data_IF_548150966857
#
_entry.id   IF_548150966857
#
_cell.length_a   1.000
_cell.length_b   1.000
_cell.length_c   1.000
_cell.angle_alpha   90.00
_cell.angle_beta   90.00
_cell.angle_gamma   90.00
#
_symmetry.space_group_name_H-M   'P 1'
#
loop_
_entity.id
_entity.type
_entity.pdbx_description
1 polymer ?
#
# COMPACT_ATOMS: atom_id res chain seq x y z
N UNK A 1 7.78 -27.07 9.06
CA UNK A 1 6.94 -25.92 9.20
C UNK A 1 7.12 -24.90 9.85
N UNK A 2 7.64 -23.98 9.45
CA UNK A 2 7.62 -22.51 9.62
C UNK A 2 6.11 -22.09 10.16
N UNK A 3 6.21 -22.15 11.71
CA UNK A 3 4.56 -21.39 12.16
C UNK A 3 4.14 -20.13 11.21
N UNK A 4 3.06 -20.75 10.92
CA UNK A 4 2.29 -19.14 10.27
C UNK A 4 2.30 -17.70 11.19
N UNK A 5 2.66 -16.71 10.09
CA UNK A 5 3.01 -15.13 10.56
C UNK A 5 1.90 -15.29 11.59
N UNK A 6 0.53 -14.79 11.32
CA UNK A 6 -0.25 -14.54 12.01
C UNK A 6 -0.25 -15.53 13.63
N UNK A 7 0.06 -16.92 13.42
CA UNK A 7 0.38 -17.54 14.58
C UNK A 7 1.24 -17.27 15.41
N UNK A 8 2.36 -16.71 15.05
CA UNK A 8 3.93 -16.20 15.65
C UNK A 8 3.25 -14.96 16.31
N UNK A 9 2.75 -13.75 15.64
CA UNK A 9 1.83 -12.53 16.17
C UNK A 9 1.17 -12.60 17.33
N UNK A 10 0.26 -13.72 17.01
CA UNK A 10 -0.78 -14.26 18.10
C UNK A 10 -0.16 -14.75 19.35
N UNK A 11 1.17 -15.47 19.25
CA UNK A 11 1.85 -15.67 20.68
C UNK A 11 2.57 -14.44 21.59
N UNK A 12 3.32 -14.09 20.27
CA UNK A 12 4.37 -12.91 20.79
C UNK A 12 2.98 -11.82 21.06
N UNK A 13 1.87 -11.51 20.75
CA UNK A 13 1.06 -10.01 21.69
C UNK A 13 0.26 -11.50 23.15
N UNK A 14 0.34 -12.46 23.03
CA UNK A 14 0.01 -13.01 24.31
C UNK A 14 1.27 -12.70 25.27
N UNK A 15 2.08 -13.69 24.86
CA UNK A 15 3.23 -13.21 25.77
C UNK A 15 3.36 -11.98 26.60
N UNK A 16 3.22 -11.06 25.34
CA UNK A 16 3.56 -9.38 25.23
C UNK A 16 2.43 -9.11 26.96
N UNK A 17 1.07 -9.27 26.62
CA UNK A 17 0.03 -9.30 28.02
C UNK A 17 0.06 -10.30 28.61
N UNK A 18 0.20 -11.58 28.95
CA UNK A 18 0.18 -12.32 29.85
C UNK A 18 1.25 -12.64 30.73
N UNK A 19 2.73 -12.56 29.76
CA UNK A 19 4.01 -12.51 30.47
C UNK A 19 4.87 -11.23 31.35
N UNK A 20 4.86 -10.26 30.07
CA UNK A 20 5.91 -9.33 29.92
C UNK A 20 4.99 -7.94 30.53
N UNK A 21 4.00 -7.75 30.67
CA UNK A 21 2.91 -6.33 31.40
C UNK A 21 2.86 -7.18 32.53
N UNK A 22 2.62 -7.84 33.30
CA UNK A 22 2.30 -8.13 34.67
C UNK A 22 3.62 -8.14 35.19
N UNK A 23 4.76 -8.19 34.48
CA UNK A 23 6.16 -8.49 34.89
C UNK A 23 6.87 -6.99 34.71
N UNK A 24 6.62 -5.94 34.32
CA UNK A 24 6.81 -4.74 34.49
C UNK A 24 6.85 -3.94 35.80
N UNK A 25 6.92 -3.11 36.33
CA UNK A 25 7.20 -2.44 37.80
C UNK A 25 5.88 -1.49 36.90
N UNK A 26 5.02 -1.30 37.98
CA UNK A 26 3.58 -0.71 37.80
C UNK A 26 3.68 0.73 38.21
N UNK A 27 5.54 0.86 39.23
CA UNK A 27 5.47 2.41 39.30
C UNK A 27 6.15 3.06 38.07
N UNK A 28 6.56 2.45 37.41
CA UNK A 28 7.58 2.74 36.15
C UNK A 28 6.41 3.54 34.95
N UNK A 29 5.70 4.68 34.72
CA UNK A 29 4.77 5.23 34.28
C UNK A 29 5.15 4.90 32.56
N UNK A 30 6.30 5.55 32.12
CA UNK A 30 6.70 5.62 30.80
C UNK A 30 6.63 4.09 30.24
N UNK A 31 7.42 3.15 31.03
CA UNK A 31 7.58 1.89 30.54
C UNK A 31 6.41 1.05 30.17
N UNK A 32 5.16 1.23 31.44
CA UNK A 32 3.99 1.11 31.07
C UNK A 32 2.91 1.47 29.73
N UNK A 33 3.43 2.74 29.52
CA UNK A 33 2.52 2.93 28.49
C UNK A 33 3.59 2.98 26.91
N UNK A 34 4.73 2.95 27.09
CA UNK A 34 5.47 2.40 26.19
C UNK A 34 5.17 0.72 25.72
N UNK A 35 5.13 -0.09 26.62
CA UNK A 35 4.65 -1.31 26.33
C UNK A 35 2.87 -1.37 25.95
N UNK A 36 1.92 -0.75 26.67
CA UNK A 36 0.53 -0.41 26.15
C UNK A 36 0.79 0.16 24.68
N UNK A 37 1.25 0.84 24.12
CA UNK A 37 1.43 1.21 23.10
C UNK A 37 2.22 0.16 22.04
N UNK A 38 2.75 -0.63 22.47
CA UNK A 38 3.58 -1.75 21.70
C UNK A 38 3.00 -3.06 21.56
N UNK A 39 2.19 -2.99 22.73
CA UNK A 39 0.89 -3.92 22.68
C UNK A 39 -0.47 -3.89 21.61
N UNK A 40 -0.77 -2.31 21.59
CA UNK A 40 -1.53 -1.64 20.68
C UNK A 40 -1.92 -2.26 19.21
N UNK A 41 -0.45 -1.54 19.18
CA UNK A 41 -0.03 -1.87 17.57
C UNK A 41 0.23 -2.74 17.65
N UNK A 42 0.62 -3.64 18.13
CA UNK A 42 0.83 -5.59 17.35
C UNK A 42 -0.69 -5.99 17.11
N UNK A 43 -1.37 -5.89 18.29
CA UNK A 43 -3.33 -5.62 17.74
C UNK A 43 -3.83 -5.68 16.92
N UNK A 44 -3.38 -4.11 16.43
CA UNK A 44 -3.78 -3.55 15.03
C UNK A 44 -3.16 -4.06 13.74
N UNK A 45 -2.25 -4.76 14.48
CA UNK A 45 -1.62 -4.97 12.53
C UNK A 45 -2.30 -6.73 12.53
N UNK A 46 -2.22 -7.23 13.73
CA UNK A 46 -2.98 -8.21 13.68
C UNK A 46 -4.81 -8.79 13.25
N UNK A 47 -5.18 -7.62 13.46
CA UNK A 47 -7.00 -7.26 13.31
C UNK A 47 -6.81 -6.65 11.62
N UNK A 48 -5.70 -6.21 10.80
CA UNK A 48 -5.68 -5.77 9.35
C UNK A 48 -4.99 -6.66 8.31
N UNK A 49 -4.78 -7.77 9.12
CA UNK A 49 -3.98 -8.99 8.23
C UNK A 49 -4.88 -9.79 7.23
N UNK A 50 -5.68 -9.87 7.73
CA UNK A 50 -6.75 -10.76 6.51
C UNK A 50 -7.09 -9.50 5.58
N UNK A 51 -7.02 -8.38 5.90
CA UNK A 51 -7.71 -7.89 4.82
C UNK A 51 -6.09 -6.95 3.68
N UNK A 52 -4.92 -7.52 4.38
CA UNK A 52 -3.68 -6.87 3.36
C UNK A 52 -3.63 -7.36 1.94
N UNK A 53 -3.80 -8.91 1.67
CA UNK A 53 -3.62 -9.17 0.30
C UNK A 53 -4.80 -8.42 -0.54
N UNK A 54 -6.00 -8.12 -0.23
CA UNK A 54 -6.94 -7.31 -0.92
C UNK A 54 -6.63 -5.92 -1.15
N UNK A 55 -6.16 -5.37 0.10
CA UNK A 55 -5.34 -4.00 -0.11
C UNK A 55 -4.30 -4.16 -1.12
N UNK A 56 -3.44 -4.67 -0.85
CA UNK A 56 -1.85 -5.02 -1.92
C UNK A 56 -2.34 -4.87 -2.99
N UNK A 57 -3.74 -6.01 -3.36
CA UNK A 57 -4.34 -6.31 -5.06
C UNK A 57 -4.47 -5.24 -5.40
N UNK A 58 -5.63 -4.17 -4.59
CA UNK A 58 -6.50 -2.95 -5.06
C UNK A 58 -5.20 -2.08 -5.44
N UNK A 59 -4.06 -1.81 -4.52
CA UNK A 59 -3.25 -0.78 -4.97
C UNK A 59 -2.73 -0.87 -5.87
N UNK A 60 -2.02 -2.67 -6.50
CA UNK A 60 -1.37 -2.56 -7.63
C UNK A 60 -2.31 -2.58 -9.32
N UNK A 61 -4.08 -3.24 -8.95
CA UNK A 61 -4.91 -2.71 -9.51
C UNK A 61 -4.81 -1.21 -10.24
N UNK A 62 -4.85 -0.25 -9.01
CA UNK A 62 -5.15 1.19 -9.52
C UNK A 62 -3.62 1.27 -10.65
N UNK A 63 -2.55 1.02 -9.78
CA UNK A 63 -0.97 1.78 -10.72
C UNK A 63 -1.12 0.75 -11.88
N UNK A 64 -1.53 0.09 -12.28
CA UNK A 64 -1.51 -0.96 -13.50
C UNK A 64 -2.05 -0.23 -14.13
N UNK A 65 -3.56 0.69 -13.97
CA UNK A 65 -4.29 1.39 -14.91
C UNK A 65 -4.11 2.75 -15.28
N UNK A 66 -3.10 3.62 -13.88
CA UNK A 66 -2.48 4.82 -14.21
C UNK A 66 -1.12 4.18 -15.15
N UNK A 67 -0.37 3.41 -14.93
CA UNK A 67 0.85 2.83 -16.10
C UNK A 67 -0.12 2.69 -17.16
N UNK A 68 -0.37 2.15 -17.73
CA UNK A 68 -1.15 1.98 -19.33
C UNK A 68 -1.84 2.98 -19.82
N UNK A 69 -2.44 3.88 -18.33
CA UNK A 69 -2.75 5.42 -19.31
C UNK A 69 -1.66 5.94 -19.56
N UNK A 70 -0.56 6.28 -18.76
CA UNK A 70 0.54 7.05 -18.90
C UNK A 70 1.55 6.53 -20.41
N UNK A 71 1.64 5.23 -20.38
CA UNK A 71 2.04 4.70 -21.64
C UNK A 71 1.51 5.10 -23.04
N UNK A 72 0.49 5.08 -22.64
CA UNK A 72 -0.68 5.80 -23.71
C UNK A 72 -0.78 7.40 -24.18
N UNK A 73 -0.57 7.93 -23.16
CA UNK A 73 -0.19 9.30 -23.23
C UNK A 73 0.96 9.63 -24.32
N UNK A 74 1.55 9.06 -23.72
CA UNK A 74 3.44 9.57 -24.54
C UNK A 74 3.80 9.05 -26.16
N UNK A 75 2.04 8.02 -26.80
CA UNK A 75 2.03 8.39 -28.24
C UNK A 75 3.56 8.14 -29.12
N UNK A 76 4.43 7.17 -28.33
CA UNK A 76 5.89 7.53 -29.35
C UNK A 76 7.17 8.67 -29.18
N UNK A 77 6.92 9.15 -27.93
CA UNK A 77 8.14 10.24 -27.63
C UNK A 77 9.02 9.17 -26.45
N UNK A 78 10.09 8.98 -26.99
CA UNK A 78 10.92 8.29 -25.89
C UNK A 78 10.36 6.54 -26.00
N UNK A 79 10.61 6.02 -27.19
CA UNK A 79 10.09 4.33 -27.21
C UNK A 79 11.14 3.41 -26.18
N UNK A 80 11.82 4.23 -25.48
CA UNK A 80 12.76 2.70 -24.86
C UNK A 80 12.28 2.97 -22.98
N UNK A 81 11.51 4.53 -22.58
CA UNK A 81 11.06 4.48 -21.64
C UNK A 81 9.51 3.98 -21.77
N UNK A 82 8.85 3.92 -22.69
CA UNK A 82 7.83 3.42 -22.94
C UNK A 82 7.97 1.73 -22.77
N UNK A 83 9.17 1.25 -23.43
CA UNK A 83 9.45 -0.31 -23.63
C UNK A 83 9.14 -0.93 -22.02
N UNK A 84 10.16 0.00 -21.58
CA UNK A 84 10.60 -0.17 -20.04
C UNK A 84 9.33 -0.57 -19.18
N UNK A 85 8.63 0.72 -18.93
CA UNK A 85 7.37 0.56 -18.34
C UNK A 85 5.97 -0.44 -18.98
N UNK A 86 6.10 -0.97 -20.16
CA UNK A 86 4.94 -2.00 -20.66
C UNK A 86 5.66 -2.85 -20.08
N UNK A 87 7.25 -3.61 -20.21
CA UNK A 87 7.34 -4.77 -19.28
C UNK A 87 7.25 -4.77 -18.16
N UNK A 88 7.10 -3.79 -17.40
CA UNK A 88 6.67 -3.66 -15.89
C UNK A 88 4.98 -4.34 -16.09
N UNK A 89 4.81 -2.75 -17.05
CA UNK A 89 3.05 -3.84 -16.85
C UNK A 89 2.37 -5.48 -17.04
N UNK A 90 3.32 -5.58 -17.90
CA UNK A 90 3.12 -7.06 -18.09
C UNK A 90 3.45 -8.23 -17.24
N UNK A 91 4.87 -8.18 -16.38
CA UNK A 91 4.88 -8.86 -15.21
C UNK A 91 3.95 -8.68 -14.57
N UNK A 92 3.60 -7.46 -13.87
CA UNK A 92 2.75 -6.94 -12.86
C UNK A 92 1.39 -7.99 -13.02
N UNK A 93 1.17 -7.83 -14.02
CA UNK A 93 -0.44 -8.09 -14.64
C UNK A 93 -0.30 -9.64 -14.61
N UNK A 94 0.29 -10.31 -14.76
CA UNK A 94 0.61 -11.73 -14.68
C UNK A 94 0.81 -12.06 -13.10
N UNK A 95 1.22 -11.51 -12.75
CA UNK A 95 1.27 -11.58 -10.91
C UNK A 95 0.07 -11.27 -10.59
N UNK A 96 -0.53 -10.56 -11.30
CA UNK A 96 -1.42 -9.94 -10.68
C UNK A 96 -3.18 -11.31 -10.63
N UNK A 97 -2.86 -11.40 -12.06
CA UNK A 97 -3.97 -12.67 -12.47
C UNK A 97 -3.87 -13.90 -11.71
N UNK A 98 -2.39 -14.20 -11.10
CA UNK A 98 -2.14 -15.45 -10.77
C UNK A 98 -2.95 -15.30 -8.92
N UNK A 99 -3.95 -16.50 -8.60
CA UNK A 99 -4.71 -16.34 -7.58
C UNK A 99 -3.79 -16.52 -6.39
N UNK A 100 -2.90 -17.58 -6.63
CA UNK A 100 -1.78 -17.79 -5.43
C UNK A 100 -0.52 -17.44 -5.40
N UNK A 101 -0.50 -16.31 -5.96
CA UNK A 101 0.88 -15.52 -5.98
C UNK A 101 1.08 -14.69 -4.58
N UNK A 102 2.58 -14.68 -4.00
CA UNK A 102 2.27 -14.25 -2.80
C UNK A 102 1.91 -12.89 -3.07
N UNK A 103 2.12 -12.27 -1.42
CA UNK A 103 1.52 -10.96 -1.39
C UNK A 103 2.46 -9.74 -1.36
N UNK A 104 3.49 -10.16 -1.23
CA UNK A 104 5.21 -9.76 -0.71
C UNK A 104 5.40 -9.45 -2.44
N UNK A 105 5.55 -10.24 -2.80
CA UNK A 105 5.82 -10.11 -4.52
C UNK A 105 4.76 -8.73 -5.11
N UNK A 106 3.50 -8.82 -4.52
CA UNK A 106 2.69 -8.03 -5.32
C UNK A 106 2.98 -6.67 -4.78
N UNK A 107 3.24 -6.08 -3.89
CA UNK A 107 4.04 -5.31 -2.96
C UNK A 107 5.11 -4.96 -3.73
N UNK A 108 6.29 -5.83 -4.08
CA UNK A 108 7.03 -5.57 -5.12
C UNK A 108 6.91 -4.83 -6.25
N UNK A 109 6.00 -5.09 -6.79
CA UNK A 109 5.39 -4.94 -8.54
C UNK A 109 4.93 -3.71 -8.19
N UNK A 110 4.12 -3.14 -6.90
CA UNK A 110 3.49 -2.32 -6.63
C UNK A 110 4.44 -0.95 -6.76
N UNK A 111 5.76 -1.30 -5.79
CA UNK A 111 6.92 -0.27 -5.92
C UNK A 111 7.79 0.18 -7.17
N UNK A 112 7.89 -1.31 -8.05
CA UNK A 112 8.30 -1.27 -9.17
C UNK A 112 7.85 -0.50 -10.38
N UNK A 113 6.71 -0.31 -10.19
CA UNK A 113 5.13 0.38 -11.18
C UNK A 113 5.26 2.08 -11.05
N UNK A 114 5.65 2.16 -9.04
CA UNK A 114 4.91 3.42 -9.01
C UNK A 114 6.30 4.35 -9.07
N UNK A 115 7.93 3.41 -9.26
CA UNK A 115 8.91 4.09 -9.60
C UNK A 115 8.89 4.37 -10.74
N UNK A 116 8.90 3.76 -11.91
CA UNK A 116 8.68 3.69 -12.93
C UNK A 116 7.98 4.76 -13.37
N UNK A 117 6.49 5.01 -12.71
CA UNK A 117 6.16 6.42 -12.94
C UNK A 117 6.96 7.54 -12.77
N UNK A 118 7.23 8.26 -11.47
CA UNK A 118 7.50 8.97 -11.41
C UNK A 118 9.42 8.98 -12.18
N UNK A 119 10.10 7.84 -12.42
CA UNK A 119 10.94 7.94 -13.27
C UNK A 119 10.78 8.32 -14.77
N UNK A 120 9.55 8.12 -15.49
CA UNK A 120 9.06 8.60 -16.61
C UNK A 120 8.68 9.63 -16.30
N UNK A 121 8.04 10.38 -15.20
CA UNK A 121 7.40 11.78 -15.03
C UNK A 121 8.85 12.56 -15.63
N UNK A 122 10.07 12.14 -14.56
CA UNK A 122 11.53 12.94 -14.14
C UNK A 122 12.03 13.21 -15.88
N UNK A 123 12.40 11.71 -16.89
CA UNK A 123 12.37 12.09 -17.87
C UNK A 123 12.05 12.89 -18.68
N UNK A 124 10.52 13.21 -18.71
CA UNK A 124 9.73 14.41 -19.72
C UNK A 124 9.53 15.78 -19.08
N UNK A 125 10.54 15.55 -17.65
CA UNK A 125 10.27 17.34 -16.96
C UNK A 125 10.73 18.50 -17.81
N UNK A 126 10.14 19.42 -18.24
CA UNK A 126 10.08 20.45 -19.43
C UNK A 126 9.80 20.38 -20.70
N UNK A 127 9.07 19.43 -21.04
CA UNK A 127 8.31 18.57 -22.14
C UNK A 127 7.24 19.27 -22.32
N UNK A 128 6.37 18.91 -23.49
CA UNK A 128 5.06 19.55 -23.03
C UNK A 128 3.56 18.13 -22.48
N UNK A 129 4.31 17.21 -22.80
CA UNK A 129 3.74 16.04 -22.42
C UNK A 129 3.55 15.85 -20.90
N UNK A 130 4.98 16.39 -20.23
CA UNK A 130 5.05 16.15 -18.83
C UNK A 130 3.28 17.07 -18.28
N UNK A 131 3.02 17.86 -18.61
CA UNK A 131 1.64 18.56 -18.09
C UNK A 131 0.55 17.12 -18.41
N UNK A 132 0.96 16.91 -19.46
CA UNK A 132 -0.32 15.50 -19.39
C UNK A 132 -0.15 14.54 -18.22
N UNK A 133 0.98 13.83 -18.81
CA UNK A 133 1.20 12.88 -18.46
C UNK A 133 1.05 12.72 -15.95
N UNK A 134 1.83 14.41 -15.68
CA UNK A 134 1.29 14.91 -14.43
C UNK A 134 -0.28 15.30 -14.07
N UNK A 135 -0.90 15.73 -15.12
CA UNK A 135 -2.19 15.53 -14.69
C UNK A 135 -2.94 14.61 -14.61
N UNK A 136 -2.40 13.25 -15.04
CA UNK A 136 -2.94 11.86 -15.11
C UNK A 136 -2.98 11.59 -13.81
N UNK A 137 -1.43 11.56 -13.12
CA UNK A 137 -0.83 10.94 -12.06
C UNK A 137 -1.98 11.63 -10.57
N UNK A 138 -2.11 13.13 -10.73
CA UNK A 138 -2.91 13.58 -9.63
C UNK A 138 -4.60 13.30 -10.37
N UNK A 139 -5.08 12.76 -11.70
CA UNK A 139 -6.49 12.31 -11.51
C UNK A 139 -6.05 10.81 -10.56
N UNK A 140 -5.29 9.98 -10.65
CA UNK A 140 -4.96 8.67 -10.19
C UNK A 140 -5.13 8.77 -8.96
N UNK A 141 -4.38 9.90 -7.88
CA UNK A 141 -3.82 9.75 -6.70
C UNK A 141 -4.69 10.22 -6.03
N UNK A 142 -6.18 10.63 -6.38
CA UNK A 142 -7.19 10.04 -5.32
C UNK A 142 -7.50 8.86 -5.32
N UNK A 143 -8.01 8.04 -5.94
CA UNK A 143 -8.11 6.40 -5.13
C UNK A 143 -6.97 6.12 -5.04
N UNK A 144 -5.98 6.09 -5.03
CA UNK A 144 -4.90 5.71 -4.26
C UNK A 144 -5.16 6.42 -2.73
N UNK A 145 -4.91 7.00 -2.74
CA UNK A 145 -4.95 8.33 -1.12
C UNK A 145 -6.36 7.82 -0.67
N UNK A 146 -7.85 7.45 -1.26
CA UNK A 146 -8.84 6.85 -0.57
C UNK A 146 -8.65 5.73 -0.46
N UNK A 147 -7.67 4.47 -0.97
CA UNK A 147 -7.16 3.59 -0.66
C UNK A 147 -6.96 3.61 0.78
N UNK A 148 -5.71 4.26 0.87
CA UNK A 148 -5.05 4.39 2.10
C UNK A 148 -5.33 4.92 3.13
N UNK A 149 -6.43 5.75 3.07
CA UNK A 149 -7.02 6.50 4.07
C UNK A 149 -8.02 5.42 4.60
N UNK A 150 -9.15 4.56 4.20
CA UNK A 150 -9.66 3.32 4.20
C UNK A 150 -9.07 2.33 4.93
N UNK A 151 -7.39 1.86 4.76
CA UNK A 151 -7.04 1.23 5.11
C UNK A 151 -6.23 2.10 6.66
N UNK A 152 -6.42 3.16 6.71
CA UNK A 152 -6.04 3.50 8.14
C UNK A 152 -7.04 4.26 9.06
N UNK A 153 -8.80 3.72 8.49
CA UNK A 153 -9.49 4.29 9.15
C UNK A 153 -9.48 3.88 10.61
N UNK A 154 -9.38 2.74 11.18
CA UNK A 154 -9.11 2.62 12.24
C UNK A 154 -7.89 3.20 13.60
N UNK A 155 -7.55 3.98 13.03
CA UNK A 155 -6.38 4.74 13.55
C UNK A 155 -6.78 6.13 13.86
N UNK A 156 -8.32 6.21 14.13
CA UNK A 156 -9.06 7.50 14.52
C UNK A 156 -8.89 8.92 14.24
N UNK A 157 -7.64 9.12 12.94
CA UNK A 157 -7.57 9.92 11.64
C UNK A 157 -8.73 10.20 10.93
N UNK A 158 -9.54 8.72 10.67
CA UNK A 158 -10.83 9.00 9.54
C UNK A 158 -12.30 8.56 10.05
N UNK A 159 -13.22 9.22 10.02
CA UNK A 159 -14.38 9.06 10.60
C UNK A 159 -14.99 7.89 9.95
N UNK A 160 -16.22 7.46 10.17
CA UNK A 160 -17.04 6.73 8.72
C UNK A 160 -17.74 8.00 7.85
N UNK A 161 -18.22 9.11 8.50
CA UNK A 161 -18.27 10.06 7.89
C UNK A 161 -17.26 10.41 7.18
N UNK A 162 -16.16 10.78 7.18
CA UNK A 162 -15.10 11.16 6.19
C UNK A 162 -14.61 10.14 4.69
N UNK A 163 -15.13 8.80 5.29
CA UNK A 163 -15.75 7.98 4.36
C UNK A 163 -16.31 7.66 2.94
N UNK A 164 -17.37 7.70 3.73
CA UNK A 164 -18.98 7.86 3.43
C UNK A 164 -18.81 9.05 2.22
N UNK A 165 -18.57 10.08 2.73
CA UNK A 165 -18.30 11.51 2.09
C UNK A 165 -17.23 10.98 0.31
N UNK A 166 -16.49 10.38 0.77
CA UNK A 166 -15.60 9.83 -0.78
C UNK A 166 -16.33 8.73 -1.77
N UNK A 167 -17.14 7.98 -1.08
CA UNK A 167 -17.72 6.67 -1.93
C UNK A 167 -19.26 7.52 -2.66
N UNK A 168 -19.69 8.61 -2.37
CA UNK A 168 -21.14 9.75 -3.03
C UNK A 168 -20.60 10.57 -3.95
N UNK A 169 -18.79 10.61 -4.22
CA UNK A 169 -18.38 11.42 -4.96
C UNK A 169 -17.73 10.85 -6.55
N UNK A 170 -17.59 9.52 -6.43
CA UNK A 170 -17.21 9.02 -8.04
C UNK A 170 -18.65 8.57 -8.70
#
# INVERSE_FOLDING_TARGET
>A
MQPDIDFQLSVVLTTLKKVVLPAVDADNKPVQEQLHLAIRTVEGVLERIPYRRRFVREELRLLLVLAGQAVAVLQSEDQQSILSVQAMIETAEEAYRNVDVDTGLLVEYTAKLSSGITELLKSFQGETVYNDLSLLVVQHSKALTNLARAWCSDNGLETEFALDMLAHRA
#
